data_IF_533481103444
#
_entry.id   IF_533481103444
#
_cell.length_a   1.000
_cell.length_b   1.000
_cell.length_c   1.000
_cell.angle_alpha   90.00
_cell.angle_beta   90.00
_cell.angle_gamma   90.00
#
_symmetry.space_group_name_H-M   'P 1'
#
loop_
_entity.id
_entity.type
_entity.pdbx_description
1 polymer ?
#
# COMPACT_ATOMS: atom_id res chain seq x y z
N UNK A 1 1.82 8.33 -9.13
CA UNK A 1 0.57 8.02 -10.05
C UNK A 1 -1.06 7.53 -8.98
N UNK A 2 -1.89 8.01 -9.89
CA UNK A 2 -3.08 7.14 -9.17
C UNK A 2 -2.60 5.57 -9.10
N UNK A 3 -2.46 4.60 -8.01
CA UNK A 3 -2.46 2.90 -7.66
C UNK A 3 -3.30 2.32 -7.55
N UNK A 4 -3.98 2.44 -6.51
CA UNK A 4 -5.34 1.77 -6.15
C UNK A 4 -6.41 2.42 -5.82
N UNK A 5 -7.59 2.21 -5.98
CA UNK A 5 -8.84 2.82 -5.57
C UNK A 5 -9.52 1.73 -5.30
N UNK A 6 -10.02 1.57 -3.41
CA UNK A 6 -10.64 0.36 -3.05
C UNK A 6 -11.72 1.46 -1.97
N UNK A 7 -12.89 0.77 -2.27
CA UNK A 7 -14.18 1.10 -1.67
C UNK A 7 -14.17 -0.06 -0.76
N UNK A 8 -14.57 0.97 0.22
CA UNK A 8 -14.55 -0.22 1.88
C UNK A 8 -16.01 0.29 2.42
N UNK A 9 -17.02 -0.55 1.82
CA UNK A 9 -18.49 0.24 1.67
C UNK A 9 -18.85 -0.15 3.71
N UNK A 10 -18.52 -1.04 3.83
CA UNK A 10 -18.29 -1.73 5.60
C UNK A 10 -17.72 -0.39 6.58
N UNK A 11 -17.21 0.44 5.85
CA UNK A 11 -16.34 1.61 7.28
C UNK A 11 -17.06 3.12 6.43
N UNK A 12 -18.00 2.91 5.26
CA UNK A 12 -18.50 3.87 4.97
C UNK A 12 -17.11 4.96 4.13
N UNK A 13 -16.36 4.02 4.01
CA UNK A 13 -14.97 4.39 3.27
C UNK A 13 -14.19 4.48 1.68
N UNK A 14 -13.37 5.44 0.96
CA UNK A 14 -12.55 5.22 -0.27
C UNK A 14 -11.67 5.46 -0.03
N UNK A 15 -10.34 4.46 -0.27
CA UNK A 15 -9.19 4.79 -0.03
C UNK A 15 -8.65 4.54 -1.26
N UNK A 16 -7.34 5.64 -1.68
CA UNK A 16 -6.49 6.24 -2.42
C UNK A 16 -5.25 6.43 -2.31
N UNK A 17 -4.38 5.13 -3.05
CA UNK A 17 -3.00 4.96 -2.58
C UNK A 17 -2.39 5.60 -4.12
N UNK A 18 -1.23 6.25 -4.05
CA UNK A 18 -0.58 6.96 -5.35
C UNK A 18 1.16 6.14 -4.80
N UNK A 19 1.33 5.57 -6.05
CA UNK A 19 2.78 5.65 -6.32
C UNK A 19 3.70 6.99 -6.11
N UNK A 20 4.83 6.90 -5.39
CA UNK A 20 5.86 8.00 -5.27
C UNK A 20 6.79 7.49 -5.52
N UNK A 21 7.95 8.25 -5.26
CA UNK A 21 9.82 8.03 -5.65
C UNK A 21 9.91 8.57 -4.07
N UNK A 22 10.79 8.15 -3.41
CA UNK A 22 11.51 8.61 -2.16
C UNK A 22 12.19 9.41 -3.10
N UNK A 23 12.24 10.73 -2.38
CA UNK A 23 13.24 11.85 -3.22
C UNK A 23 14.61 12.01 -2.31
N UNK A 24 14.90 11.50 -1.24
CA UNK A 24 15.98 11.51 -0.47
C UNK A 24 15.83 10.12 0.59
N UNK A 25 17.45 9.09 1.09
CA UNK A 25 17.72 8.21 1.57
C UNK A 25 17.26 8.39 3.18
N UNK A 26 17.05 9.98 3.26
CA UNK A 26 16.85 10.49 4.95
C UNK A 26 15.59 10.81 5.08
N UNK A 27 15.12 10.13 6.18
CA UNK A 27 13.88 10.01 6.51
C UNK A 27 14.13 9.51 7.91
N UNK A 28 13.10 9.78 8.71
CA UNK A 28 12.82 9.46 10.36
C UNK A 28 11.50 9.27 10.87
N UNK A 29 10.94 8.72 11.73
CA UNK A 29 9.28 8.50 12.25
C UNK A 29 9.15 10.11 12.83
N UNK A 30 7.85 10.43 12.25
CA UNK A 30 7.12 11.76 12.68
C UNK A 30 6.57 11.33 14.35
N UNK A 31 5.99 12.24 14.77
CA UNK A 31 4.96 12.21 15.90
C UNK A 31 4.20 10.93 16.50
N UNK A 32 3.47 10.82 14.94
CA UNK A 32 2.28 9.45 14.91
C UNK A 32 3.00 7.90 14.40
N UNK A 33 4.90 7.68 14.28
CA UNK A 33 5.06 6.50 14.24
C UNK A 33 6.02 6.18 15.22
N UNK A 34 6.14 5.05 15.18
CA UNK A 34 7.35 4.01 16.27
C UNK A 34 8.58 4.20 15.98
N UNK A 35 8.50 3.31 14.68
CA UNK A 35 9.49 3.23 14.01
C UNK A 35 9.40 3.14 12.12
N UNK A 36 10.38 3.86 11.70
CA UNK A 36 10.03 4.01 10.07
C UNK A 36 11.01 3.33 9.17
N UNK A 37 11.30 2.33 8.30
CA UNK A 37 12.21 1.86 7.54
C UNK A 37 11.87 1.09 6.08
N UNK A 38 13.03 0.72 5.26
CA UNK A 38 12.69 0.67 4.18
C UNK A 38 12.48 -1.27 4.19
N UNK A 39 11.89 -2.01 3.29
CA UNK A 39 11.79 -2.97 3.26
C UNK A 39 11.63 -3.83 1.56
N UNK A 40 12.51 -4.75 1.63
CA UNK A 40 12.37 -5.88 0.51
C UNK A 40 10.97 -6.18 0.43
N UNK A 41 10.38 -7.09 -0.73
CA UNK A 41 9.39 -7.59 -0.58
C UNK A 41 9.36 -8.63 0.29
N UNK A 42 10.38 -9.41 0.51
CA UNK A 42 10.98 -10.62 0.98
C UNK A 42 10.67 -10.32 3.19
N UNK A 43 10.96 -8.71 3.24
CA UNK A 43 11.01 -8.79 4.63
C UNK A 43 9.51 -8.22 5.15
N UNK A 44 8.57 -7.66 4.48
CA UNK A 44 7.87 -7.00 4.52
C UNK A 44 6.98 -8.04 5.88
N UNK A 45 6.26 -7.68 6.72
CA UNK A 45 5.77 -8.29 7.77
C UNK A 45 4.40 -8.34 7.82
N UNK A 46 3.93 -9.52 6.11
CA UNK A 46 2.51 -9.02 5.99
C UNK A 46 1.46 -9.47 6.77
N UNK A 47 1.77 -10.57 7.48
CA UNK A 47 0.65 -10.60 8.71
C UNK A 47 0.82 -9.88 9.76
N UNK A 48 1.58 -8.74 10.14
CA UNK A 48 1.37 -7.05 10.78
C UNK A 48 0.72 -6.57 10.02
N UNK A 49 0.49 -6.38 8.98
CA UNK A 49 0.28 -5.41 8.58
C UNK A 49 -1.22 -5.25 9.40
N UNK A 50 -1.40 -3.71 9.47
CA UNK A 50 -2.89 -3.52 10.70
C UNK A 50 -4.18 -3.45 9.17
N UNK A 51 -3.94 -2.87 7.91
CA UNK A 51 -5.12 -2.53 7.26
C UNK A 51 -5.33 -3.67 5.87
N UNK A 52 -6.29 -4.06 5.50
CA UNK A 52 -6.54 -5.07 4.44
C UNK A 52 -6.58 -4.45 3.33
N UNK A 53 -6.55 -3.18 3.24
CA UNK A 53 -6.34 -2.09 2.02
C UNK A 53 -4.71 -1.98 2.13
N UNK A 54 -3.84 -1.81 2.77
CA UNK A 54 -2.79 -2.16 2.25
C UNK A 54 -2.09 -2.74 1.70
N UNK A 55 -2.59 -4.15 2.45
CA UNK A 55 -2.07 -5.45 1.67
C UNK A 55 -2.07 -5.42 0.52
N UNK A 56 -3.55 -5.28 -0.37
CA UNK A 56 -3.73 -5.43 -1.05
C UNK A 56 -3.28 -4.27 -1.75
N UNK A 57 -3.19 -3.36 -1.85
CA UNK A 57 -2.49 -2.55 -2.61
C UNK A 57 -1.01 -2.94 -2.48
N UNK A 58 -0.06 -3.54 -1.51
CA UNK A 58 1.12 -3.68 -1.91
C UNK A 58 1.21 -5.22 -3.05
N UNK A 59 0.33 -5.78 -2.79
CA UNK A 59 0.37 -7.01 -3.93
C UNK A 59 0.34 -6.76 -4.84
N UNK A 60 -1.04 -5.73 -5.32
CA UNK A 60 -0.82 -5.03 -6.66
C UNK A 60 0.15 -4.35 -7.21
N UNK A 61 0.79 -3.94 -6.03
CA UNK A 61 2.36 -3.07 -6.68
C UNK A 61 3.30 -3.90 -6.47
N UNK A 62 3.76 -5.49 -6.40
CA UNK A 62 4.62 -6.27 -6.46
C UNK A 62 4.21 -6.92 -7.95
N UNK A 63 2.89 -7.33 -7.93
CA UNK A 63 2.70 -8.06 -9.11
C UNK A 63 2.76 -6.96 -10.48
N UNK A 64 2.36 -5.85 -10.72
CA UNK A 64 2.85 -5.19 -11.55
C UNK A 64 4.55 -4.57 -11.63
N UNK A 65 4.93 -4.88 -10.51
CA UNK A 65 6.41 -4.28 -10.49
C UNK A 65 7.39 -5.91 -11.30
N UNK A 66 6.50 -7.01 -11.19
CA UNK A 66 6.69 -8.09 -11.71
C UNK A 66 7.20 -7.73 -13.44
N UNK A 67 5.85 -7.38 -14.15
CA UNK A 67 5.61 -7.23 -15.40
C UNK A 67 6.16 -6.16 -15.97
N UNK A 68 6.40 -5.10 -15.49
CA UNK A 68 6.74 -3.44 -15.31
C UNK A 68 5.93 -2.97 -16.29
N UNK A 69 4.81 -3.11 -15.64
CA UNK A 69 3.34 -2.18 -16.54
C UNK A 69 2.55 -2.20 -14.89
N UNK A 70 2.65 -1.24 -14.45
CA UNK A 70 1.94 -0.28 -13.45
C UNK A 70 0.50 0.18 -14.22
N UNK A 71 -0.75 -0.01 -13.69
CA UNK A 71 -2.10 0.36 -13.66
C UNK A 71 -2.58 0.98 -13.13
N UNK A 72 -3.46 1.82 -12.71
CA UNK A 72 -4.45 1.78 -11.94
C UNK A 72 -5.49 0.64 -11.53
N UNK A 73 -5.83 0.18 -10.12
CA UNK A 73 -6.70 -1.13 -9.91
C UNK A 73 -7.64 -0.30 -8.78
N UNK A 74 -8.78 -0.63 -9.51
CA UNK A 74 -10.36 -0.18 -8.39
C UNK A 74 -11.05 -1.51 -8.13
N UNK A 75 -11.05 -1.81 -6.91
CA UNK A 75 -11.55 -2.72 -6.28
C UNK A 75 -12.53 -2.54 -5.15
N UNK A 76 -13.73 -3.72 -4.78
CA UNK A 76 -14.59 -3.28 -3.78
C UNK A 76 -13.48 -3.88 -2.56
N UNK A 77 -13.58 -3.54 -1.55
CA UNK A 77 -13.16 -4.37 -0.19
C UNK A 77 -14.43 -4.69 0.64
N UNK A 78 -14.84 -6.20 0.29
CA UNK A 78 -15.91 -6.59 1.47
C UNK A 78 -15.59 -7.43 2.62
N UNK A 79 -16.42 -7.26 3.63
CA UNK A 79 -16.17 -8.27 4.97
C UNK A 79 -15.92 -9.57 4.47
N UNK A 80 -14.89 -9.83 4.76
CA UNK A 80 -14.59 -11.82 4.92
C UNK A 80 -15.43 -12.33 5.10
#
# INVERSE_FOLDING_TARGET
>A
MLFTVIDVPFADQIHFFYLSDLNSPDFAPGPESLECRLFKEEDIPWDQIAFPTITRTLRFFFDDRRTGLFRTHHIILRKP
#
